data_IF_136300894350
#
_entry.id   IF_136300894350
#
_cell.length_a   1.000
_cell.length_b   1.000
_cell.length_c   1.000
_cell.angle_alpha   90.00
_cell.angle_beta   90.00
_cell.angle_gamma   90.00
#
_symmetry.space_group_name_H-M   'P 1'
#
loop_
_entity.id
_entity.type
_entity.pdbx_description
1 polymer ?
#
# COMPACT_ATOMS: atom_id res chain seq x y z
N UNK A 1 33.69 -0.75 5.26
CA UNK A 1 35.60 -0.82 4.22
C UNK A 1 34.47 -1.32 3.20
N UNK A 2 34.65 -1.15 1.96
CA UNK A 2 33.58 -1.17 1.13
C UNK A 2 34.87 -2.72 0.42
N UNK A 3 34.35 -4.17 0.20
CA UNK A 3 34.97 -4.89 -0.30
C UNK A 3 35.83 -4.07 -1.99
N UNK A 4 37.07 -4.89 -2.43
CA UNK A 4 37.72 -4.70 -3.68
C UNK A 4 36.85 -4.73 -4.66
N UNK A 5 36.36 -4.08 -5.60
CA UNK A 5 35.66 -3.76 -6.87
C UNK A 5 33.74 -3.81 -6.18
N UNK A 6 33.85 -3.56 -4.87
CA UNK A 6 32.61 -3.47 -4.69
C UNK A 6 32.02 -1.73 -4.87
N UNK A 7 30.72 -1.40 -5.45
CA UNK A 7 30.32 -0.55 -4.96
C UNK A 7 29.33 0.65 -4.55
N UNK A 8 29.51 1.11 -3.64
CA UNK A 8 28.40 1.83 -3.01
C UNK A 8 27.23 2.47 -3.83
N UNK A 9 25.72 2.78 -3.63
CA UNK A 9 25.02 3.77 -3.91
C UNK A 9 23.99 3.46 -2.94
N UNK A 10 22.82 5.01 -3.59
CA UNK A 10 22.27 5.30 -2.37
C UNK A 10 21.05 4.44 -2.67
N UNK A 11 20.33 4.29 -1.24
CA UNK A 11 18.95 3.50 -1.38
C UNK A 11 17.94 4.41 -0.17
N UNK A 12 16.35 4.40 -0.41
CA UNK A 12 16.03 4.61 0.04
C UNK A 12 15.85 4.08 1.57
N UNK A 13 16.34 5.34 2.46
CA UNK A 13 16.25 4.99 4.16
C UNK A 13 16.20 6.41 4.88
N UNK A 14 16.41 5.88 6.63
CA UNK A 14 15.72 6.46 7.12
C UNK A 14 16.67 6.46 8.75
N UNK A 15 16.88 7.58 9.33
CA UNK A 15 17.22 7.53 10.60
C UNK A 15 16.65 6.52 12.06
N UNK A 16 17.52 5.30 12.26
CA UNK A 16 16.45 4.91 13.28
C UNK A 16 17.20 4.89 14.45
N UNK A 17 16.16 4.92 15.79
CA UNK A 17 16.45 5.35 17.08
C UNK A 17 16.67 4.08 17.89
N UNK A 18 16.63 2.74 17.00
CA UNK A 18 16.68 1.64 17.94
C UNK A 18 15.62 0.77 18.57
N UNK A 19 14.25 1.12 18.32
CA UNK A 19 13.32 0.95 19.26
C UNK A 19 12.51 0.14 17.56
N UNK A 20 12.19 -0.84 18.45
CA UNK A 20 11.99 -2.45 17.30
C UNK A 20 10.05 -1.95 17.53
N UNK A 21 9.82 -2.73 15.84
CA UNK A 21 8.21 -2.67 15.49
C UNK A 21 8.01 -4.27 15.65
N UNK A 22 6.61 -4.81 16.21
CA UNK A 22 6.13 -5.70 16.48
C UNK A 22 5.61 -6.80 15.11
N UNK A 23 5.47 -6.20 14.39
CA UNK A 23 5.41 -6.75 12.96
C UNK A 23 6.14 -7.56 12.12
N UNK A 24 5.72 -8.46 11.32
CA UNK A 24 6.93 -9.34 10.74
C UNK A 24 6.96 -8.85 9.19
N UNK A 25 7.90 -8.54 8.73
CA UNK A 25 8.45 -8.33 7.28
C UNK A 25 8.88 -9.36 6.81
N UNK A 26 8.41 -10.44 5.67
CA UNK A 26 8.92 -11.13 5.22
C UNK A 26 9.14 -11.30 3.84
N UNK A 27 9.69 -11.62 2.87
CA UNK A 27 10.09 -11.83 1.34
C UNK A 27 11.40 -11.50 1.08
N UNK A 28 11.85 -11.93 -0.11
CA UNK A 28 12.76 -11.41 -1.02
C UNK A 28 13.35 -10.31 -1.80
N UNK A 29 14.43 -9.73 -1.60
CA UNK A 29 15.09 -8.34 -2.08
C UNK A 29 15.33 -8.21 -3.45
N UNK A 30 14.58 -7.12 -4.14
CA UNK A 30 14.79 -6.52 -5.13
C UNK A 30 15.37 -5.36 -4.59
N UNK A 31 15.61 -4.68 -6.74
CA UNK A 31 15.93 -3.39 -6.61
C UNK A 31 15.20 -2.84 -8.26
N UNK A 32 14.98 -1.76 -8.03
CA UNK A 32 14.58 -0.96 -9.15
C UNK A 32 15.82 -0.75 -10.11
N UNK A 33 15.79 -1.04 -11.19
CA UNK A 33 17.21 -0.52 -12.17
C UNK A 33 17.66 1.02 -11.92
N UNK A 34 16.84 1.67 -10.86
CA UNK A 34 17.68 2.62 -10.29
C UNK A 34 18.14 3.08 -8.90
N UNK A 35 18.05 1.32 -8.32
CA UNK A 35 18.11 0.99 -6.99
C UNK A 35 17.74 1.38 -6.09
N UNK A 36 16.09 1.27 -6.24
CA UNK A 36 15.08 1.63 -5.15
C UNK A 36 15.02 -0.18 -4.58
N UNK A 37 14.48 0.31 -3.17
CA UNK A 37 14.71 -1.41 -2.89
C UNK A 37 13.30 -2.17 -2.85
N UNK A 38 12.75 -3.06 -3.52
CA UNK A 38 11.76 -4.04 -3.54
C UNK A 38 12.03 -5.03 -2.38
N UNK A 39 10.39 -5.67 -2.08
CA UNK A 39 10.24 -6.65 -1.30
C UNK A 39 8.91 -7.77 -2.26
N UNK A 40 9.43 -8.84 -2.58
CA UNK A 40 8.62 -10.22 -3.39
C UNK A 40 8.52 -11.02 -2.84
N UNK A 41 7.57 -11.68 -2.78
CA UNK A 41 7.58 -13.26 -2.87
C UNK A 41 7.42 -13.86 -3.99
N UNK A 42 8.15 -15.51 -3.74
CA UNK A 42 8.64 -16.39 -4.91
C UNK A 42 7.01 -16.84 -5.67
N UNK A 43 7.34 -16.17 -6.78
CA UNK A 43 5.97 -16.55 -7.45
C UNK A 43 5.14 -15.68 -7.98
N UNK A 44 5.37 -13.84 -7.02
CA UNK A 44 4.40 -12.74 -6.90
C UNK A 44 5.67 -11.83 -7.44
N UNK A 45 6.37 -11.73 -8.57
CA UNK A 45 7.70 -11.04 -8.88
C UNK A 45 7.27 -9.80 -9.59
N UNK A 46 5.73 -9.75 -10.11
CA UNK A 46 4.59 -8.88 -10.57
C UNK A 46 4.32 -8.26 -9.78
N UNK A 47 4.02 -8.15 -8.35
CA UNK A 47 3.54 -7.96 -7.32
C UNK A 47 4.71 -7.22 -6.14
N UNK A 48 5.98 -7.22 -6.62
CA UNK A 48 7.29 -6.67 -5.79
C UNK A 48 6.71 -5.25 -5.42
N UNK A 49 6.87 -4.65 -3.84
CA UNK A 49 6.69 -3.43 -3.14
C UNK A 49 7.49 -3.07 -3.19
N UNK A 50 7.19 -1.78 -2.84
CA UNK A 50 8.79 -1.02 -2.14
C UNK A 50 9.03 -1.49 -0.49
N UNK A 51 10.21 -1.75 -0.37
CA UNK A 51 10.77 -1.78 1.11
C UNK A 51 12.03 -1.17 1.79
N UNK A 52 11.56 -0.18 3.11
CA UNK A 52 12.73 0.68 3.56
C UNK A 52 13.59 -0.23 4.27
N UNK A 53 15.18 0.33 4.79
CA UNK A 53 15.88 -0.09 5.98
C UNK A 53 16.08 1.09 6.49
N UNK A 54 16.53 0.83 7.52
CA UNK A 54 17.10 2.08 8.66
C UNK A 54 18.56 1.92 8.19
N UNK A 55 19.00 3.37 8.26
CA UNK A 55 20.53 4.05 8.10
C UNK A 55 21.06 2.84 7.54
N UNK A 56 20.56 2.82 5.97
CA UNK A 56 21.23 2.02 5.36
C UNK A 56 21.73 2.32 4.02
N UNK A 57 23.06 1.57 3.50
CA UNK A 57 23.42 1.92 1.65
C UNK A 57 23.09 0.86 0.79
N UNK A 58 23.24 1.05 -0.47
CA UNK A 58 23.22 0.06 -1.26
C UNK A 58 24.62 -0.21 -1.50
N UNK A 59 25.35 -2.10 -2.00
CA UNK A 59 26.21 -1.69 -2.31
C UNK A 59 25.96 -3.02 -3.35
N UNK A 60 26.86 -2.80 -4.68
CA UNK A 60 26.73 -3.49 -5.92
C UNK A 60 28.55 -4.34 -5.81
N UNK A 61 28.02 -5.53 -5.59
CA UNK A 61 29.81 -6.63 -5.49
C UNK A 61 29.92 -6.76 -7.31
N UNK A 62 31.23 -7.39 -7.18
CA UNK A 62 31.94 -7.41 -8.56
C UNK A 62 31.05 -8.17 -9.66
N UNK A 63 30.18 -9.38 -8.69
CA UNK A 63 29.94 -10.12 -9.68
C UNK A 63 28.42 -9.57 -10.09
N UNK A 64 28.07 -8.14 -9.86
CA UNK A 64 27.33 -7.63 -10.23
C UNK A 64 25.69 -7.83 -9.14
N UNK A 65 25.70 -8.85 -8.24
CA UNK A 65 24.72 -8.97 -6.94
C UNK A 65 24.59 -7.75 -6.15
N UNK A 66 23.21 -7.25 -5.77
CA UNK A 66 23.13 -6.17 -5.25
C UNK A 66 23.01 -6.47 -3.58
N UNK A 67 23.14 -6.09 -2.76
CA UNK A 67 22.50 -5.69 -1.16
C UNK A 67 22.39 -4.55 -0.51
N UNK A 68 21.39 -4.50 0.48
CA UNK A 68 21.63 -3.39 1.39
C UNK A 68 22.29 -4.12 2.60
N UNK A 69 23.02 -2.46 3.52
CA UNK A 69 24.04 -2.95 3.96
C UNK A 69 23.38 -1.27 5.18
N UNK A 70 23.98 -1.63 6.23
CA UNK A 70 24.27 -0.86 6.86
C UNK A 70 25.39 0.36 6.54
N UNK A 71 25.26 1.50 6.86
CA UNK A 71 25.60 2.70 6.76
C UNK A 71 26.96 2.61 7.80
N UNK A 72 28.43 2.58 7.61
CA UNK A 72 29.99 3.38 8.50
C UNK A 72 29.65 1.21 8.50
N UNK A 73 28.73 0.71 8.99
CA UNK A 73 29.23 -0.85 9.38
C UNK A 73 29.77 -1.93 8.15
N UNK A 74 28.68 -1.79 7.41
CA UNK A 74 28.93 -2.64 6.05
C UNK A 74 28.20 -3.93 6.44
N UNK A 75 27.51 -4.10 7.74
CA UNK A 75 27.00 -5.34 8.35
C UNK A 75 25.36 -5.58 7.09
N UNK A 76 24.75 -6.71 7.14
CA UNK A 76 23.89 -7.25 5.86
C UNK A 76 22.57 -7.06 6.29
N UNK A 77 21.95 -6.08 5.36
CA UNK A 77 20.62 -6.52 5.82
C UNK A 77 19.95 -8.20 5.08
N UNK A 78 19.99 -7.51 3.66
CA UNK A 78 19.40 -8.14 2.60
C UNK A 78 20.74 -8.65 1.84
N UNK A 79 20.13 -9.54 0.63
CA UNK A 79 21.07 -9.86 -0.52
C UNK A 79 19.58 -10.06 -1.58
N UNK A 80 20.20 -9.65 -2.66
CA UNK A 80 18.95 -9.63 -3.90
C UNK A 80 19.30 -11.27 -4.39
N UNK A 81 17.45 -11.44 -4.03
CA UNK A 81 17.10 -12.63 -4.59
C UNK A 81 17.12 -13.55 -3.66
N UNK A 82 17.54 -13.09 -2.16
CA UNK A 82 17.71 -13.87 -1.20
C UNK A 82 16.76 -13.68 -0.20
N UNK A 83 16.31 -14.35 0.41
CA UNK A 83 15.19 -14.09 1.87
C UNK A 83 15.56 -13.39 3.04
N UNK A 84 14.74 -12.48 3.56
CA UNK A 84 15.28 -11.70 4.55
C UNK A 84 14.06 -11.82 5.21
N UNK A 85 13.96 -11.60 6.77
CA UNK A 85 12.83 -11.69 7.88
C UNK A 85 13.50 -10.67 9.04
N UNK A 86 12.83 -9.98 8.99
CA UNK A 86 13.11 -8.36 10.06
C UNK A 86 11.65 -7.96 11.02
N UNK A 87 11.81 -7.26 11.89
CA UNK A 87 10.91 -6.90 12.50
C UNK A 87 10.90 -5.19 11.53
N UNK A 88 9.25 -4.81 11.50
CA UNK A 88 8.75 -3.86 10.90
C UNK A 88 7.23 -3.95 10.73
N UNK A 89 7.08 -3.08 9.40
CA UNK A 89 5.34 -2.81 9.26
C UNK A 89 5.13 -2.20 8.10
N UNK A 90 3.91 -2.66 7.47
CA UNK A 90 3.52 -1.46 6.51
C UNK A 90 3.28 0.49 7.26
N UNK A 91 3.72 1.05 6.00
CA UNK A 91 3.17 2.60 6.49
C UNK A 91 3.10 3.05 5.24
N UNK A 92 2.76 4.30 5.05
CA UNK A 92 2.41 5.47 4.11
C UNK A 92 3.44 5.84 3.53
N UNK A 93 3.90 5.52 2.31
CA UNK A 93 4.34 6.26 1.00
C UNK A 93 5.70 7.49 1.66
N UNK A 94 6.45 7.81 2.29
CA UNK A 94 6.97 9.04 2.72
C UNK A 94 8.48 9.61 1.97
N UNK A 95 8.53 10.67 2.46
CA UNK A 95 10.24 11.23 1.66
C UNK A 95 11.54 10.14 1.81
N UNK A 96 11.21 9.14 2.95
CA UNK A 96 12.45 8.24 2.65
C UNK A 96 12.51 7.93 1.21
N UNK A 97 11.47 7.13 0.76
CA UNK A 97 11.35 6.77 -0.43
C UNK A 97 11.26 7.48 -1.47
N UNK A 98 10.47 8.75 -1.38
CA UNK A 98 9.92 9.68 -2.82
C UNK A 98 10.84 10.60 -2.92
N UNK A 99 11.85 10.86 -2.31
CA UNK A 99 12.67 11.37 -2.34
C UNK A 99 13.91 11.32 -3.97
N UNK A 100 14.35 9.92 -3.83
CA UNK A 100 14.76 8.93 -4.55
C UNK A 100 14.16 8.04 -5.65
N UNK A 101 12.93 7.55 -5.22
CA UNK A 101 12.31 6.24 -5.80
C UNK A 101 10.93 6.96 -6.59
N UNK A 102 11.39 9.07 -6.75
CA UNK A 102 9.44 8.73 -6.75
C UNK A 102 8.12 8.83 -6.14
N UNK A 103 7.11 9.07 -6.62
CA UNK A 103 5.64 8.84 -6.39
C UNK A 103 5.54 7.31 -6.20
N UNK A 104 4.92 7.14 -5.11
CA UNK A 104 4.34 5.62 -5.30
C UNK A 104 2.84 5.73 -4.79
N UNK A 105 2.14 4.66 -5.50
CA UNK A 105 0.51 4.86 -5.38
C UNK A 105 -0.25 3.69 -4.99
N UNK A 106 1.02 2.09 -5.01
CA UNK A 106 0.40 0.86 -4.96
C UNK A 106 0.00 0.68 -3.43
N UNK A 107 -0.12 1.74 -2.34
CA UNK A 107 -0.78 1.85 -0.98
C UNK A 107 0.63 1.97 -0.16
N UNK A 108 0.77 1.10 1.12
CA UNK A 108 1.53 0.72 2.12
C UNK A 108 3.10 0.38 1.86
N UNK A 109 4.21 0.96 2.05
CA UNK A 109 5.55 0.36 1.47
C UNK A 109 6.05 -0.36 2.97
N UNK A 110 6.42 -1.37 2.52
CA UNK A 110 7.42 -2.32 3.78
C UNK A 110 8.64 -1.35 4.57
N UNK A 111 8.29 -1.12 6.03
CA UNK A 111 9.29 -0.77 6.81
C UNK A 111 10.07 -1.37 7.79
N UNK A 112 11.23 -1.59 7.21
CA UNK A 112 12.01 -2.21 8.53
C UNK A 112 12.85 -1.61 9.63
N UNK A 113 12.52 -2.17 10.87
CA UNK A 113 12.61 -1.17 12.10
C UNK A 113 13.46 -2.38 12.94
N UNK A 114 15.03 -3.03 12.55
CA UNK A 114 15.42 -4.15 12.78
C UNK A 114 17.19 -3.56 12.54
N UNK A 115 17.60 -4.34 13.34
CA UNK A 115 19.46 -4.36 12.76
C UNK A 115 19.25 -5.31 12.03
N UNK A 116 20.89 -5.31 11.35
CA UNK A 116 21.07 -6.37 10.27
C UNK A 116 21.33 -7.94 10.94
N UNK A 117 21.11 -8.66 10.06
CA UNK A 117 20.62 -10.13 10.83
C UNK A 117 22.34 -10.32 10.60
N UNK A 118 23.41 -9.88 9.53
CA UNK A 118 24.66 -10.71 9.37
C UNK A 118 25.40 -9.58 9.29
N UNK A 119 27.02 -10.06 9.43
CA UNK A 119 28.46 -9.45 9.32
C UNK A 119 28.44 -9.22 7.81
N UNK A 120 29.70 -8.16 7.83
CA UNK A 120 29.81 -7.95 6.76
C UNK A 120 30.27 -8.26 5.86
N UNK A 121 30.14 -8.38 4.77
CA UNK A 121 30.93 -9.74 3.49
C UNK A 121 31.67 -9.76 3.29
N UNK A 122 32.36 -10.62 3.34
CA UNK A 122 33.92 -11.31 2.88
C UNK A 122 34.43 -11.70 1.85
N UNK A 123 33.15 -11.51 0.53
CA UNK A 123 33.52 -11.74 -0.46
C UNK A 123 32.33 -12.03 -1.20
N UNK A 124 32.07 -11.98 -2.72
CA UNK A 124 30.99 -11.84 -3.40
C UNK A 124 29.79 -12.96 -2.74
N UNK A 125 28.55 -12.47 -3.25
CA UNK A 125 27.45 -13.39 -2.96
C UNK A 125 26.94 -14.45 -4.30
N UNK A 126 26.09 -15.67 -3.36
CA UNK A 126 25.84 -16.30 -5.04
C UNK A 126 25.01 -15.31 -6.04
N UNK A 127 24.62 -15.36 -6.62
CA UNK A 127 23.59 -14.89 -7.84
C UNK A 127 22.35 -15.12 -7.46
N UNK A 128 21.25 -14.76 -7.80
CA UNK A 128 19.74 -14.87 -8.00
C UNK A 128 19.33 -16.07 -8.47
N UNK A 129 18.82 -17.40 -7.61
CA UNK A 129 18.56 -18.36 -7.93
C UNK A 129 17.54 -18.33 -9.49
N UNK A 130 16.74 -17.04 -9.17
CA UNK A 130 15.45 -17.05 -10.23
C UNK A 130 15.43 -15.54 -10.82
N UNK A 131 14.86 -14.93 -11.70
CA UNK A 131 14.37 -13.36 -11.60
C UNK A 131 14.13 -12.46 -10.41
N UNK A 132 14.45 -11.30 -10.81
CA UNK A 132 14.12 -10.74 -9.68
C UNK A 132 13.38 -9.34 -10.29
N UNK A 133 12.43 -8.86 -9.91
CA UNK A 133 11.63 -7.52 -10.31
C UNK A 133 12.47 -6.65 -10.34
N UNK A 134 12.54 -5.25 -11.29
CA UNK A 134 13.28 -3.88 -11.50
C UNK A 134 12.00 -2.90 -11.36
N UNK A 135 11.00 -3.11 -10.87
CA UNK A 135 9.76 -2.14 -10.83
C UNK A 135 9.53 -2.18 -9.38
N UNK A 136 8.87 -2.17 -8.81
CA UNK A 136 7.50 -1.96 -7.74
C UNK A 136 6.59 -1.77 -8.75
N UNK A 137 5.25 -3.04 -8.66
CA UNK A 137 3.76 -2.85 -8.87
C UNK A 137 3.28 -1.81 -8.77
N UNK A 138 2.43 -1.33 -10.11
CA UNK A 138 1.68 -0.21 -10.12
C UNK A 138 0.49 -0.37 -9.33
N UNK A 139 -0.70 0.54 -8.34
CA UNK A 139 -1.78 0.59 -8.01
C UNK A 139 -2.26 -0.36 -8.17
N UNK A 140 -3.02 -0.93 -9.74
CA UNK A 140 -3.87 -1.50 -10.74
C UNK A 140 -3.16 -2.76 -10.31
N UNK A 141 -1.93 -3.21 -10.30
CA UNK A 141 -1.95 -4.75 -10.34
C UNK A 141 -1.78 -5.32 -8.79
N UNK A 142 -2.03 -4.43 -8.03
CA UNK A 142 -2.07 -4.86 -6.37
C UNK A 142 -3.24 -4.92 -5.84
N UNK A 143 -4.17 -4.45 -7.31
CA UNK A 143 -6.21 -4.48 -7.14
C UNK A 143 -6.31 -3.38 -6.64
N UNK A 144 -5.53 -2.08 -6.65
CA UNK A 144 -6.19 -0.71 -6.09
C UNK A 144 -6.93 -0.51 -7.50
N UNK A 145 -8.32 0.29 -7.02
CA UNK A 145 -9.14 1.51 -7.84
C UNK A 145 -9.31 2.24 -7.43
N UNK A 146 -10.13 3.28 -8.30
CA UNK A 146 -10.76 4.48 -7.88
C UNK A 146 -12.12 4.04 -7.56
N UNK A 147 -13.17 4.70 -6.73
CA UNK A 147 -14.08 4.35 -6.10
C UNK A 147 -14.99 6.01 -6.26
N UNK A 148 -16.01 6.35 -6.56
CA UNK A 148 -16.94 7.18 -5.98
C UNK A 148 -16.72 7.66 -4.34
N UNK A 149 -15.69 8.93 -3.99
CA UNK A 149 -15.45 9.42 -3.04
C UNK A 149 -15.16 11.18 -3.04
N UNK A 150 -15.20 11.74 -1.56
CA UNK A 150 -14.64 12.94 -1.49
C UNK A 150 -13.40 13.25 -0.61
N UNK A 151 -13.00 14.19 -0.54
CA UNK A 151 -12.47 14.82 0.62
C UNK A 151 -13.19 15.10 1.98
N UNK A 152 -12.59 14.45 2.90
CA UNK A 152 -13.10 14.49 4.42
C UNK A 152 -12.75 15.76 5.12
N UNK A 153 -13.36 16.72 5.43
CA UNK A 153 -13.37 17.65 6.44
C UNK A 153 -13.97 17.83 7.34
N UNK A 154 -13.54 17.03 8.80
CA UNK A 154 -14.05 17.30 10.29
C UNK A 154 -14.87 18.31 10.85
N UNK A 155 -14.54 19.07 10.21
CA UNK A 155 -15.34 20.56 10.62
C UNK A 155 -16.78 20.76 9.84
N UNK A 156 -16.78 19.73 8.65
CA UNK A 156 -18.12 19.79 7.68
C UNK A 156 -19.22 18.68 8.00
N UNK A 157 -18.52 17.70 9.14
CA UNK A 157 -19.82 16.55 9.56
C UNK A 157 -21.28 17.16 9.75
N UNK A 158 -22.19 16.40 9.46
CA UNK A 158 -23.18 16.40 9.46
C UNK A 158 -24.08 14.51 9.44
N UNK A 159 -24.90 14.34 10.93
CA UNK A 159 -25.39 13.38 11.06
C UNK A 159 -27.16 13.44 10.36
N UNK A 160 -27.08 14.39 8.98
CA UNK A 160 -28.60 14.62 9.00
C UNK A 160 -30.09 13.28 8.57
N UNK A 161 -29.11 12.37 8.14
CA UNK A 161 -29.65 11.18 8.10
C UNK A 161 -28.71 9.78 8.71
N UNK A 162 -29.65 8.64 8.63
CA UNK A 162 -28.82 7.33 9.19
C UNK A 162 -29.88 6.33 7.78
N UNK A 163 -28.06 5.44 7.64
CA UNK A 163 -28.38 4.48 6.61
C UNK A 163 -27.84 3.33 7.31
N UNK A 164 -29.10 2.06 7.04
CA UNK A 164 -28.72 0.86 7.69
C UNK A 164 -28.96 -0.11 6.72
N UNK A 165 -27.98 -1.30 6.63
CA UNK A 165 -28.00 -2.63 6.00
C UNK A 165 -27.26 -3.22 5.75
N UNK A 166 -27.00 -4.07 4.62
CA UNK A 166 -25.71 -4.80 4.17
C UNK A 166 -25.37 -4.59 2.70
N UNK A 167 -24.03 -4.27 3.30
CA UNK A 167 -23.28 -3.84 1.74
C UNK A 167 -23.14 -4.84 0.96
N UNK A 168 -23.71 -4.32 -1.00
CA UNK A 168 -23.37 -5.31 -1.84
C UNK A 168 -22.59 -4.32 -2.78
N UNK A 169 -21.04 -4.98 -3.21
CA UNK A 169 -20.18 -5.09 -3.93
C UNK A 169 -20.46 -5.14 -5.50
N UNK A 170 -20.60 -4.02 -6.54
CA UNK A 170 -21.12 -4.09 -7.96
C UNK A 170 -19.87 -5.02 -8.13
N UNK A 171 -20.19 -5.29 -10.30
CA UNK A 171 -19.30 -5.76 -10.75
C UNK A 171 -18.12 -4.66 -10.96
N UNK A 172 -18.26 -3.21 -10.97
CA UNK A 172 -17.59 -2.62 -11.11
C UNK A 172 -16.31 -2.25 -9.85
N UNK A 173 -17.19 -2.80 -8.49
CA UNK A 173 -16.26 -2.73 -7.41
C UNK A 173 -16.98 -1.38 -6.50
N UNK A 174 -18.09 -0.37 -6.81
CA UNK A 174 -18.62 0.36 -6.23
C UNK A 174 -19.37 -0.66 -4.76
N UNK A 175 -19.79 -0.02 -3.76
CA UNK A 175 -20.57 -0.10 -2.80
C UNK A 175 -22.46 0.61 -3.04
N UNK A 176 -23.03 -0.71 -2.35
CA UNK A 176 -24.28 -0.13 -2.29
C UNK A 176 -24.88 -0.44 -1.25
N UNK A 177 -26.35 -0.12 -0.76
CA UNK A 177 -27.21 -0.83 -0.21
C UNK A 177 -28.46 -0.88 -0.22
N UNK A 178 -28.89 -2.19 -0.72
CA UNK A 178 -30.77 -2.45 -1.31
C UNK A 178 -31.77 -2.11 0.28
N UNK A 179 -32.47 -1.15 0.05
CA UNK A 179 -33.54 -1.34 1.07
C UNK A 179 -34.90 -1.21 0.27
N UNK A 180 -35.69 -0.94 1.30
CA UNK A 180 -37.44 -1.24 0.40
C UNK A 180 -37.73 0.08 -0.47
N UNK A 181 -36.98 0.99 -0.57
CA UNK A 181 -36.85 2.18 -1.16
C UNK A 181 -35.95 2.68 -2.44
N UNK A 182 -35.12 1.53 -2.77
CA UNK A 182 -34.62 1.32 -3.85
C UNK A 182 -33.04 0.84 -3.43
N UNK A 183 -32.20 1.15 -4.53
CA UNK A 183 -30.59 0.94 -4.19
C UNK A 183 -29.53 2.10 -4.11
N UNK A 184 -28.98 2.30 -3.29
CA UNK A 184 -28.46 3.25 -2.46
C UNK A 184 -27.04 2.94 -3.11
N UNK A 185 -26.46 3.90 -3.84
CA UNK A 185 -24.74 4.27 -3.77
C UNK A 185 -24.04 4.65 -2.76
N UNK A 186 -23.35 4.52 -2.26
CA UNK A 186 -22.24 4.47 -0.77
C UNK A 186 -21.18 5.49 -1.53
N UNK A 187 -20.81 6.50 -1.21
CA UNK A 187 -20.07 7.43 -1.53
C UNK A 187 -19.07 7.91 -0.36
N UNK A 188 -17.57 7.23 -0.16
CA UNK A 188 -16.90 7.22 1.40
C UNK A 188 -16.02 8.39 1.13
N UNK A 189 -15.67 8.18 2.35
CA UNK A 189 -15.12 9.50 2.40
C UNK A 189 -13.10 8.97 2.47
N UNK A 190 -12.21 9.66 1.33
CA UNK A 190 -10.80 9.87 1.24
C UNK A 190 -10.31 7.90 0.74
N UNK A 191 -11.54 7.69 -0.04
CA UNK A 191 -11.83 6.39 -0.58
C UNK A 191 -11.21 5.35 -1.59
N UNK A 192 -10.96 4.25 -1.52
CA UNK A 192 -10.19 3.51 -2.80
C UNK A 192 -10.60 2.49 -2.94
N UNK A 193 -10.87 1.69 -3.46
CA UNK A 193 -11.41 0.25 -3.55
C UNK A 193 -9.98 -0.73 -3.70
N UNK A 194 -10.41 -1.84 -3.27
CA UNK A 194 -9.05 -2.76 -3.46
C UNK A 194 -9.49 -4.34 -3.42
N UNK A 195 -9.39 -5.00 -4.78
CA UNK A 195 -9.78 -6.39 -4.96
C UNK A 195 -8.19 -6.91 -4.38
N UNK A 196 -8.67 -8.04 -3.48
CA UNK A 196 -7.72 -8.47 -2.90
C UNK A 196 -6.96 -9.93 -4.03
N UNK A 197 -5.72 -10.05 -4.46
CA UNK A 197 -5.66 -10.53 -5.92
C UNK A 197 -5.40 -12.36 -5.51
N UNK A 198 -5.21 -12.58 -4.23
CA UNK A 198 -4.93 -14.22 -3.94
C UNK A 198 -6.49 -14.69 -3.54
N UNK A 199 -7.89 -14.12 -2.77
CA UNK A 199 -8.95 -14.63 -2.24
C UNK A 199 -10.03 -13.78 -3.21
N UNK A 200 -9.81 -12.75 -4.28
CA UNK A 200 -10.70 -12.13 -4.65
C UNK A 200 -11.91 -11.05 -3.99
N UNK A 201 -11.70 -10.89 -2.63
CA UNK A 201 -12.50 -9.96 -1.61
C UNK A 201 -12.43 -9.01 -2.31
N UNK A 202 -13.51 -8.09 -2.17
CA UNK A 202 -13.36 -6.61 -2.90
C UNK A 202 -14.13 -5.73 -1.21
N UNK A 203 -13.02 -4.52 -1.22
CA UNK A 203 -13.41 -3.94 -0.30
C UNK A 203 -13.07 -2.10 -0.57
N UNK A 204 -13.66 -1.39 0.04
CA UNK A 204 -13.08 -0.37 -0.08
C UNK A 204 -12.64 0.31 1.51
N UNK A 205 -11.31 0.81 1.19
CA UNK A 205 -10.41 1.49 2.12
C UNK A 205 -10.90 2.79 2.26
N UNK A 206 -10.89 3.47 3.68
CA UNK A 206 -10.80 4.82 3.71
C UNK A 206 -9.63 5.37 4.16
N UNK A 207 -8.90 6.47 3.91
CA UNK A 207 -8.10 7.15 4.92
C UNK A 207 -8.40 8.84 5.41
N UNK A 208 -8.19 8.79 6.53
CA UNK A 208 -8.55 9.74 7.72
C UNK A 208 -7.28 10.69 7.93
N UNK A 209 -7.54 11.63 7.90
CA UNK A 209 -6.26 12.75 8.31
C UNK A 209 -5.51 12.69 9.50
N UNK A 210 -5.63 11.86 10.01
CA UNK A 210 -4.62 11.07 11.10
C UNK A 210 -3.57 9.98 10.47
N UNK A 211 -3.97 9.87 9.78
CA UNK A 211 -3.23 8.80 8.76
C UNK A 211 -3.99 7.27 8.88
N UNK A 212 -4.87 7.28 9.69
CA UNK A 212 -5.35 5.72 9.91
C UNK A 212 -6.24 5.14 8.84
N UNK A 213 -6.08 4.00 8.18
CA UNK A 213 -7.03 3.87 7.23
C UNK A 213 -8.06 2.47 7.75
N UNK A 214 -8.88 2.44 7.34
CA UNK A 214 -9.96 1.39 8.13
C UNK A 214 -10.93 1.07 6.41
N UNK A 215 -10.99 -0.41 6.59
CA UNK A 215 -12.26 -0.81 5.62
C UNK A 215 -13.96 -0.13 6.23
N UNK A 216 -13.99 0.23 5.40
CA UNK A 216 -15.46 0.84 5.12
C UNK A 216 -16.64 -0.13 4.79
N UNK A 217 -16.48 -0.72 3.81
CA UNK A 217 -17.29 -1.50 3.10
C UNK A 217 -16.80 -2.90 2.46
N UNK A 218 -17.24 -3.90 2.67
CA UNK A 218 -17.40 -5.06 2.25
C UNK A 218 -18.55 -6.09 1.78
N UNK A 219 -18.14 -6.54 1.23
CA UNK A 219 -19.87 -7.62 0.42
C UNK A 219 -20.58 -8.24 1.74
N UNK A 220 -21.31 -7.97 1.71
CA UNK A 220 -21.90 -8.51 3.01
C UNK A 220 -22.17 -7.65 4.21
N UNK A 221 -21.32 -7.31 4.64
CA UNK A 221 -20.99 -6.37 6.09
C UNK A 221 -21.94 -5.69 6.23
N UNK A 222 -22.45 -6.02 7.92
CA UNK A 222 -23.52 -5.26 8.08
C UNK A 222 -22.89 -4.10 8.59
N UNK A 223 -23.94 -2.96 8.36
CA UNK A 223 -23.78 -1.40 8.08
C UNK A 223 -24.47 -0.28 9.30
N UNK A 224 -23.97 0.49 10.04
CA UNK A 224 -24.94 1.63 10.29
C UNK A 224 -24.03 3.36 9.84
N UNK A 225 -24.25 3.81 8.68
CA UNK A 225 -23.53 4.81 8.33
C UNK A 225 -24.48 6.44 8.61
N UNK A 226 -23.65 7.06 9.30
CA UNK A 226 -24.10 8.63 9.31
C UNK A 226 -23.77 9.25 8.38
N UNK A 227 -24.84 9.88 7.40
CA UNK A 227 -24.44 11.24 6.72
C UNK A 227 -25.92 11.63 6.02
N UNK A 228 -25.64 12.21 4.71
CA UNK A 228 -26.70 12.87 3.85
C UNK A 228 -26.68 12.15 2.63
N UNK A 229 -28.14 12.39 1.93
CA UNK A 229 -28.53 11.90 0.91
C UNK A 229 -27.95 13.36 -0.25
N UNK A 230 -26.78 13.21 -1.30
CA UNK A 230 -26.87 13.71 -2.36
C UNK A 230 -27.83 13.89 -3.35
N UNK A 231 -28.50 14.75 -4.24
CA UNK A 231 -29.10 15.12 -4.96
C UNK A 231 -28.77 14.06 -6.19
N UNK A 232 -29.38 14.09 -7.42
CA UNK A 232 -28.53 12.84 -8.46
C UNK A 232 -27.95 13.96 -9.58
N UNK A 233 -27.14 14.97 -9.06
CA UNK A 233 -26.21 15.81 -9.82
C UNK A 233 -25.14 16.46 -8.87
N UNK A 234 -24.08 16.58 -9.78
CA UNK A 234 -22.98 17.36 -8.85
C UNK A 234 -21.58 16.78 -9.00
N UNK A 235 -20.53 17.05 -8.81
CA UNK A 235 -18.84 15.92 -8.55
C UNK A 235 -19.63 15.03 -8.38
N UNK A 236 -20.25 14.45 -7.45
CA UNK A 236 -19.93 13.14 -6.66
C UNK A 236 -21.17 12.39 -7.82
N UNK A 237 -22.26 13.10 -8.09
CA UNK A 237 -22.58 12.06 -9.46
C UNK A 237 -21.82 11.48 -10.54
N UNK A 238 -21.41 12.55 -11.25
CA UNK A 238 -20.42 12.59 -12.08
C UNK A 238 -19.44 11.24 -11.84
N UNK A 239 -18.75 11.25 -10.50
CA UNK A 239 -17.70 10.35 -10.00
C UNK A 239 -18.55 9.14 -10.15
N UNK A 240 -19.71 8.61 -9.96
CA UNK A 240 -20.42 7.45 -9.98
C UNK A 240 -20.36 6.75 -11.29
N UNK A 241 -21.18 8.09 -12.33
CA UNK A 241 -21.62 7.42 -13.63
C UNK A 241 -20.10 7.16 -14.36
N UNK A 242 -19.15 7.96 -13.57
CA UNK A 242 -17.71 7.59 -14.61
C UNK A 242 -17.09 6.39 -13.62
N UNK A 243 -17.46 5.73 -12.83
CA UNK A 243 -16.69 4.69 -12.22
C UNK A 243 -17.23 3.39 -11.71
N UNK A 244 -18.84 3.46 -11.67
CA UNK A 244 -19.67 2.76 -11.94
C UNK A 244 -21.03 2.40 -13.12
N UNK A 245 -20.61 2.66 -14.64
CA UNK A 245 -20.90 2.65 -15.38
C UNK A 245 -21.79 1.23 -15.64
N UNK A 246 -22.10 0.31 -14.89
CA UNK A 246 -22.50 -0.94 -15.05
C UNK A 246 -23.30 -0.58 -13.72
N UNK A 247 -23.49 -0.06 -12.82
CA UNK A 247 -24.16 -0.55 -11.53
C UNK A 247 -25.29 1.16 -11.01
N UNK A 248 -26.19 1.32 -12.02
CA UNK A 248 -26.96 2.60 -12.24
C UNK A 248 -27.99 2.60 -10.56
N UNK A 249 -27.52 3.52 -9.75
CA UNK A 249 -28.47 3.59 -7.80
C UNK A 249 -29.51 4.65 -8.29
N UNK A 250 -30.83 4.31 -7.77
CA UNK A 250 -31.74 5.27 -7.18
C UNK A 250 -31.64 6.48 -6.35
N UNK A 251 -30.24 6.69 -5.70
CA UNK A 251 -30.14 7.97 -5.13
C UNK A 251 -28.56 7.48 -4.92
N UNK A 252 -27.49 8.29 -4.33
CA UNK A 252 -26.48 8.12 -3.59
C UNK A 252 -26.58 8.88 -2.12
N UNK A 253 -25.85 8.05 -0.68
CA UNK A 253 -25.09 8.56 -0.05
C UNK A 253 -24.04 8.49 0.49
N UNK A 254 -23.81 10.36 0.95
CA UNK A 254 -22.64 10.95 1.27
C UNK A 254 -22.10 10.40 2.47
N UNK A 255 -21.51 9.17 3.04
CA UNK A 255 -21.29 8.95 4.48
C UNK A 255 -20.19 9.79 5.18
N UNK A 256 -20.59 10.35 6.05
CA UNK A 256 -19.60 11.36 7.26
C UNK A 256 -19.22 10.68 8.41
N UNK A 257 -19.00 8.86 8.56
CA UNK A 257 -18.53 8.75 10.01
C UNK A 257 -17.05 8.57 9.21
N UNK A 258 -16.46 8.63 10.76
CA UNK A 258 -14.98 8.09 11.18
C UNK A 258 -15.08 7.11 11.34
N UNK A 259 -15.74 6.25 11.71
CA UNK A 259 -15.73 5.19 12.30
C UNK A 259 -16.86 4.23 12.12
N UNK A 260 -16.83 3.12 11.29
CA UNK A 260 -17.92 2.49 10.35
C UNK A 260 -18.10 1.33 11.95
#
# INVERSE_FOLDING_TARGET
>A
MTLPGAESFEVPTYAWNGDGMGALVTGRLAFTDDGCTLIYQPGQETLATPVIFPDAEGVRFANGVRAVTRQGSGEVFAVEGQEFSYGGGGVPPGEAWSRLCGPYDGGDIAWINDEPAHPAMTGDPPAPDGPVPTRAATAEELGWYAVPTFEWDPAQGGDSALLEGSVTMTADGCATIVTDDGTTGLVLPNARGKREPSVGTVMILSTFPDGTQTNMAMDGDPVSFAGGESGDSGDVAEQWDSLCPDSPVDRLFIVQDTQP
#
